data_IF_320296379413
#
_entry.id   IF_320296379413
#
_cell.length_a   1.000
_cell.length_b   1.000
_cell.length_c   1.000
_cell.angle_alpha   90.00
_cell.angle_beta   90.00
_cell.angle_gamma   90.00
#
_symmetry.space_group_name_H-M   'P 1'
#
loop_
_entity.id
_entity.type
_entity.pdbx_description
1 polymer ?
#
# COMPACT_ATOMS: atom_id res chain seq x y z
N UNK A 1 4.82 -9.73 -11.39
CA UNK A 1 3.72 -9.52 -10.94
C UNK A 1 3.24 -10.79 -10.35
N UNK A 2 3.14 -11.93 -11.47
CA UNK A 2 3.33 -13.45 -11.08
C UNK A 2 3.53 -13.64 -9.58
N UNK A 3 4.59 -13.06 -9.40
CA UNK A 3 5.21 -13.61 -7.62
C UNK A 3 4.04 -13.22 -6.47
N UNK A 4 3.52 -12.25 -7.28
CA UNK A 4 2.34 -11.70 -6.23
C UNK A 4 1.03 -12.50 -5.76
N UNK A 5 1.14 -13.64 -6.73
CA UNK A 5 -0.19 -14.46 -6.84
C UNK A 5 0.54 -16.00 -6.50
N UNK A 6 -0.57 -16.42 -5.63
CA UNK A 6 -0.44 -18.22 -5.12
C UNK A 6 0.41 -19.00 -6.23
N UNK A 7 1.12 -20.14 -5.82
CA UNK A 7 1.89 -20.80 -7.09
C UNK A 7 2.23 -19.97 -8.43
N UNK A 8 2.59 -18.65 -8.03
CA UNK A 8 2.93 -17.85 -9.70
C UNK A 8 1.71 -17.71 -10.35
N UNK A 9 0.76 -18.07 -10.06
CA UNK A 9 -0.14 -18.19 -11.23
C UNK A 9 -1.19 -17.12 -11.16
N UNK A 10 -1.90 -15.81 -12.25
CA UNK A 10 -2.99 -15.27 -12.15
C UNK A 10 -4.17 -16.10 -11.75
N UNK A 11 -4.75 -17.13 -11.49
CA UNK A 11 -5.68 -17.92 -10.98
C UNK A 11 -6.00 -18.05 -9.83
N UNK A 12 -7.12 -17.77 -9.24
CA UNK A 12 -7.28 -17.84 -8.08
C UNK A 12 -8.94 -18.19 -8.31
N UNK A 13 -8.91 -19.52 -7.50
CA UNK A 13 -10.17 -20.82 -7.39
C UNK A 13 -10.94 -20.91 -8.89
N UNK A 14 -12.14 -20.01 -9.48
CA UNK A 14 -12.60 -19.89 -10.35
C UNK A 14 -12.36 -18.51 -11.14
N UNK A 15 -11.31 -17.90 -10.54
CA UNK A 15 -11.28 -16.57 -11.44
C UNK A 15 -10.34 -16.82 -12.19
N UNK A 16 -9.58 -16.35 -13.55
CA UNK A 16 -8.45 -15.57 -14.07
C UNK A 16 -8.54 -14.23 -14.22
N UNK A 17 -7.24 -14.07 -13.94
CA UNK A 17 -6.67 -12.54 -13.93
C UNK A 17 -5.63 -12.40 -15.14
N UNK A 18 -6.23 -11.24 -16.02
CA UNK A 18 -5.66 -11.21 -17.46
C UNK A 18 -4.90 -9.47 -16.67
N UNK A 19 -3.72 -10.07 -16.23
CA UNK A 19 -3.09 -8.74 -15.86
C UNK A 19 -2.49 -7.79 -17.13
N UNK A 20 -3.18 -6.75 -17.25
CA UNK A 20 -2.74 -5.46 -18.96
C UNK A 20 -2.99 -6.39 -19.75
N UNK A 21 -4.32 -7.32 -20.43
CA UNK A 21 -4.09 -8.09 -21.48
C UNK A 21 -4.23 -7.19 -22.76
N UNK A 22 -3.86 -7.83 -23.92
CA UNK A 22 -4.04 -7.22 -25.44
C UNK A 22 -5.03 -6.59 -25.35
N UNK A 23 -5.28 -4.99 -25.93
CA UNK A 23 -6.49 -4.33 -26.55
C UNK A 23 -7.70 -5.30 -26.99
N UNK A 24 -8.57 -5.39 -26.65
CA UNK A 24 -10.21 -6.21 -27.44
C UNK A 24 -10.21 -7.43 -26.90
N UNK A 25 -9.44 -7.20 -25.82
CA UNK A 25 -9.43 -8.59 -24.96
C UNK A 25 -11.07 -8.75 -24.50
N UNK A 26 -11.78 -10.21 -24.97
CA UNK A 26 -12.77 -10.05 -23.86
C UNK A 26 -12.44 -10.65 -22.36
N UNK A 27 -13.82 -10.16 -21.42
CA UNK A 27 -13.22 -10.61 -20.14
C UNK A 27 -15.02 -10.19 -19.54
N UNK A 28 -15.00 -10.98 -18.57
CA UNK A 28 -16.54 -11.29 -17.44
C UNK A 28 -16.47 -9.63 -16.82
N UNK A 29 -15.15 -8.87 -16.23
CA UNK A 29 -14.95 -8.06 -15.21
C UNK A 29 -14.30 -6.82 -16.02
N UNK A 30 -13.55 -6.05 -16.10
CA UNK A 30 -12.73 -4.59 -16.34
C UNK A 30 -12.48 -3.94 -15.52
N UNK A 31 -11.45 -4.32 -14.62
CA UNK A 31 -10.61 -3.58 -13.38
C UNK A 31 -9.70 -2.40 -13.86
N UNK A 32 -9.79 -1.14 -13.75
CA UNK A 32 -9.12 -0.41 -14.04
C UNK A 32 -8.49 0.03 -12.44
N UNK A 33 -7.00 0.07 -12.23
CA UNK A 33 -6.56 0.20 -11.24
C UNK A 33 -5.60 1.77 -11.51
N UNK A 34 -5.54 1.98 -10.11
CA UNK A 34 -4.53 3.76 -10.24
C UNK A 34 -3.20 3.16 -11.14
N UNK A 35 -3.15 4.82 -12.11
CA UNK A 35 -1.85 4.27 -12.92
C UNK A 35 -2.40 3.92 -14.10
N UNK A 36 -3.45 3.67 -14.46
CA UNK A 36 -3.64 3.54 -15.75
C UNK A 36 -3.15 3.72 -17.37
N UNK A 37 -3.18 2.61 -18.04
CA UNK A 37 -2.70 3.37 -19.32
C UNK A 37 -3.57 4.65 -19.84
N UNK A 38 -3.08 5.77 -20.57
CA UNK A 38 -3.75 6.85 -21.41
C UNK A 38 -4.91 6.62 -21.99
N UNK A 39 -5.25 5.21 -22.62
CA UNK A 39 -6.12 4.80 -23.49
C UNK A 39 -5.90 3.47 -23.59
N UNK A 40 -6.99 2.68 -23.55
CA UNK A 40 -7.38 1.67 -23.59
C UNK A 40 -8.57 1.06 -23.88
N UNK A 41 -8.87 -0.57 -24.21
CA UNK A 41 -10.12 -1.06 -24.58
C UNK A 41 -9.98 -2.30 -24.20
N UNK A 42 -11.60 -3.39 -23.87
CA UNK A 42 -11.70 -4.21 -23.66
C UNK A 42 -13.24 -4.79 -24.06
N UNK A 43 -13.78 -5.57 -24.45
CA UNK A 43 -14.82 -6.37 -24.78
C UNK A 43 -15.53 -6.85 -23.45
N UNK A 44 -16.14 -6.10 -22.39
CA UNK A 44 -16.64 -6.23 -21.38
C UNK A 44 -18.39 -5.24 -21.13
N UNK A 45 -18.98 -6.10 -20.54
CA UNK A 45 -20.40 -5.53 -20.06
C UNK A 45 -20.17 -4.39 -19.55
N UNK A 46 -20.72 -2.96 -20.08
CA UNK A 46 -20.13 -1.44 -19.27
C UNK A 46 -20.74 -1.85 -18.18
N UNK A 47 -21.74 -2.62 -17.12
CA UNK A 47 -22.47 -3.12 -15.82
C UNK A 47 -20.78 -3.94 -15.51
N UNK A 48 -19.89 -4.22 -15.46
CA UNK A 48 -19.03 -4.82 -15.24
C UNK A 48 -17.76 -4.08 -15.17
N UNK A 49 -17.42 -2.89 -15.00
CA UNK A 49 -16.43 -1.96 -15.58
C UNK A 49 -16.13 -1.30 -14.08
N UNK A 50 -15.01 -1.40 -13.58
CA UNK A 50 -14.68 -0.99 -12.30
C UNK A 50 -13.45 0.24 -12.35
N UNK A 51 -13.68 1.11 -11.76
CA UNK A 51 -12.32 2.04 -11.34
C UNK A 51 -11.95 1.66 -10.05
N UNK A 52 -10.60 1.39 -9.34
CA UNK A 52 -10.05 1.42 -8.32
C UNK A 52 -9.26 2.72 -7.71
N UNK A 53 -9.61 3.63 -7.56
CA UNK A 53 -8.64 5.01 -6.65
C UNK A 53 -7.72 4.56 -5.93
N UNK A 54 -6.43 4.83 -5.94
CA UNK A 54 -5.00 4.26 -5.75
C UNK A 54 -4.44 5.37 -4.83
N UNK A 55 -4.77 6.59 -4.98
CA UNK A 55 -4.53 7.85 -4.05
C UNK A 55 -5.93 8.55 -3.70
N UNK A 56 -5.08 9.43 -1.78
CA UNK A 56 -6.46 10.05 -1.65
C UNK A 56 -6.47 11.53 -2.73
N UNK A 57 -7.76 12.18 -2.49
CA UNK A 57 -7.71 13.54 -2.81
C UNK A 57 -7.02 14.62 -2.94
N UNK A 58 -6.28 14.58 -1.47
CA UNK A 58 -4.84 15.39 -1.59
C UNK A 58 -4.01 15.31 -2.80
N UNK A 59 -3.84 13.97 -3.29
CA UNK A 59 -2.85 13.92 -4.33
C UNK A 59 -3.42 13.44 -5.49
N UNK A 60 -4.56 13.33 -5.86
CA UNK A 60 -4.97 13.28 -7.27
C UNK A 60 -6.97 12.77 -6.86
N UNK A 61 -7.17 14.07 -7.49
CA UNK A 61 -8.44 13.72 -8.16
C UNK A 61 -8.74 14.02 -10.01
N UNK A 62 -9.35 12.56 -10.48
CA UNK A 62 -9.70 12.38 -11.80
C UNK A 62 -11.11 13.43 -12.33
N UNK A 63 -10.70 13.82 -13.09
CA UNK A 63 -11.64 14.89 -13.77
C UNK A 63 -13.09 13.78 -14.09
N UNK A 64 -14.06 14.31 -14.01
CA UNK A 64 -15.96 14.04 -13.92
C UNK A 64 -15.53 12.81 -15.03
N UNK A 65 -15.45 13.09 -16.39
CA UNK A 65 -15.39 12.41 -17.38
C UNK A 65 -14.63 10.97 -17.04
N UNK A 66 -13.32 11.00 -16.58
CA UNK A 66 -12.87 9.74 -16.47
C UNK A 66 -13.11 9.15 -15.65
N UNK A 67 -14.18 9.39 -14.22
CA UNK A 67 -15.20 8.57 -13.64
C UNK A 67 -16.07 7.79 -14.10
N UNK A 68 -17.07 8.82 -14.94
CA UNK A 68 -18.18 8.16 -15.52
C UNK A 68 -17.52 7.13 -16.72
N UNK A 69 -16.43 6.96 -17.04
CA UNK A 69 -16.46 5.91 -17.98
C UNK A 69 -16.61 4.23 -17.53
N UNK A 70 -16.57 4.17 -16.32
CA UNK A 70 -16.99 3.33 -15.40
C UNK A 70 -18.43 3.05 -14.81
N UNK A 71 -19.21 1.51 -14.57
CA UNK A 71 -20.02 1.50 -13.87
C UNK A 71 -19.67 1.14 -12.60
N UNK A 72 -19.07 1.37 -11.61
CA UNK A 72 -18.34 1.18 -10.36
C UNK A 72 -17.09 2.11 -10.31
N UNK A 73 -16.98 2.54 -8.82
CA UNK A 73 -16.13 3.30 -8.46
C UNK A 73 -15.36 2.77 -6.94
N UNK A 74 -14.03 2.35 -6.44
CA UNK A 74 -13.69 2.22 -5.10
C UNK A 74 -12.76 3.35 -4.85
N UNK A 75 -13.26 3.46 -3.85
CA UNK A 75 -11.99 4.55 -3.57
C UNK A 75 -12.14 5.21 -2.15
N UNK A 76 -10.79 5.66 -1.41
CA UNK A 76 -11.05 5.91 0.15
C UNK A 76 -11.81 7.76 0.08
N UNK A 77 -12.06 8.29 -0.83
CA UNK A 77 -13.21 9.13 -1.09
C UNK A 77 -14.81 9.34 -1.37
N UNK A 78 -15.74 9.02 -0.58
CA UNK A 78 -17.18 8.74 -0.52
C UNK A 78 -17.44 9.60 -1.74
N UNK A 79 -16.57 11.15 -1.61
CA UNK A 79 -17.39 12.44 -2.35
C UNK A 79 -16.22 12.51 -4.04
N UNK A 80 -15.87 11.13 -4.69
CA UNK A 80 -15.15 11.56 -5.83
C UNK A 80 -16.59 11.48 -6.51
N UNK A 81 -16.95 12.13 -7.86
CA UNK A 81 -17.59 12.82 -8.38
C UNK A 81 -18.77 11.38 -9.21
N UNK A 82 -18.98 10.70 -8.79
CA UNK A 82 -19.65 9.51 -9.35
C UNK A 82 -20.54 9.01 -8.51
N UNK A 83 -21.84 8.73 -9.41
CA UNK A 83 -23.01 8.11 -8.42
C UNK A 83 -23.06 6.93 -7.80
N UNK A 84 -21.58 5.77 -8.06
CA UNK A 84 -21.90 5.03 -7.68
C UNK A 84 -20.13 4.52 -7.06
N UNK A 85 -19.96 5.23 -5.87
CA UNK A 85 -18.73 5.04 -5.28
C UNK A 85 -18.96 3.83 -4.15
N UNK A 86 -18.00 2.66 -3.62
CA UNK A 86 -18.02 1.76 -2.68
C UNK A 86 -16.65 2.70 -1.52
N UNK A 87 -16.88 2.90 -1.16
CA UNK A 87 -15.54 4.07 0.11
C UNK A 87 -14.98 2.45 0.23
N UNK A 88 -14.02 2.26 0.04
CA UNK A 88 -12.99 1.25 0.72
C UNK A 88 -11.04 1.57 0.40
N UNK A 89 -10.27 0.72 0.95
CA UNK A 89 -9.03 0.94 1.05
C UNK A 89 -8.64 0.53 -0.58
N UNK A 90 -7.26 1.00 -0.90
CA UNK A 90 -7.35 1.17 -2.35
C UNK A 90 -6.63 -0.44 -2.68
N UNK A 91 -5.99 -1.16 -1.70
CA UNK A 91 -5.52 -2.42 -1.80
C UNK A 91 -4.41 -2.33 -2.58
N UNK A 92 -3.33 -1.34 -2.39
CA UNK A 92 -2.39 -1.46 -3.09
C UNK A 92 -1.26 -2.52 -2.67
N UNK A 93 -0.04 -3.08 -3.88
CA UNK A 93 0.38 -4.13 -3.55
C UNK A 93 1.35 -4.21 -2.48
N UNK A 94 1.98 -4.95 -1.99
CA UNK A 94 3.39 -4.74 -0.90
C UNK A 94 4.31 -4.50 -1.64
N UNK A 95 5.06 -4.11 -0.66
CA UNK A 95 6.73 -3.38 -1.18
C UNK A 95 7.64 -4.64 -0.12
N UNK A 96 7.31 -4.92 0.61
CA UNK A 96 7.94 -6.12 1.10
C UNK A 96 8.93 -6.83 0.22
N UNK A 97 9.89 -7.35 0.15
CA UNK A 97 10.29 -8.44 -0.89
C UNK A 97 10.85 -7.81 -2.44
N UNK A 98 10.44 -6.88 -2.48
CA UNK A 98 10.72 -5.84 -3.25
C UNK A 98 12.45 -5.22 -3.39
N UNK A 99 12.94 -5.92 -4.41
CA UNK A 99 14.49 -5.14 -4.35
C UNK A 99 14.82 -4.15 -5.57
N UNK A 100 14.91 -2.59 -5.12
CA UNK A 100 14.85 -1.54 -5.52
C UNK A 100 16.07 -1.41 -6.93
N UNK A 101 17.01 -2.29 -6.30
CA UNK A 101 18.23 -2.13 -7.16
C UNK A 101 18.35 -3.37 -8.24
N UNK A 102 17.75 -4.54 -8.36
CA UNK A 102 17.10 -5.59 -8.76
C UNK A 102 16.11 -5.31 -9.44
N UNK A 103 14.85 -4.03 -9.45
CA UNK A 103 13.68 -4.08 -9.99
C UNK A 103 12.77 -5.22 -9.86
N UNK A 104 13.03 -6.43 -8.52
CA UNK A 104 12.34 -7.52 -8.90
C UNK A 104 11.51 -8.14 -7.54
N UNK A 105 10.42 -8.46 -7.03
CA UNK A 105 10.39 -9.43 -5.93
C UNK A 105 11.73 -10.68 -6.05
N UNK A 106 12.41 -10.74 -4.37
CA UNK A 106 12.60 -11.44 -4.31
C UNK A 106 12.14 -12.34 -3.51
N UNK A 107 10.92 -12.12 -2.61
CA UNK A 107 10.06 -12.44 -1.95
C UNK A 107 8.89 -12.01 -2.49
N UNK A 108 8.23 -13.63 -2.82
CA UNK A 108 6.31 -13.49 -3.68
C UNK A 108 5.65 -13.80 -2.69
N UNK A 109 4.56 -13.93 -2.86
CA UNK A 109 3.15 -14.75 -2.17
C UNK A 109 3.66 -15.78 -1.13
N UNK A 110 4.82 -17.23 -2.01
CA UNK A 110 5.02 -18.55 -1.99
C UNK A 110 5.83 -18.69 -0.70
N UNK A 111 6.47 -17.26 -0.87
CA UNK A 111 7.89 -17.16 -0.14
C UNK A 111 7.55 -16.54 1.38
N UNK A 112 7.05 -15.44 0.90
CA UNK A 112 5.97 -14.89 2.16
C UNK A 112 5.52 -15.77 3.57
N UNK A 113 4.31 -16.62 2.29
CA UNK A 113 3.84 -17.08 2.62
C UNK A 113 4.20 -18.65 4.05
N UNK A 114 5.52 -18.80 3.67
CA UNK A 114 6.48 -19.89 3.81
C UNK A 114 7.15 -19.43 4.69
N UNK A 115 7.37 -17.77 5.17
CA UNK A 115 8.57 -17.29 5.88
C UNK A 115 8.07 -17.70 7.60
N UNK A 116 8.44 -18.33 8.14
CA UNK A 116 8.54 -18.40 9.63
C UNK A 116 9.17 -17.02 10.58
N UNK A 117 8.21 -16.69 11.21
CA UNK A 117 8.59 -15.27 12.24
C UNK A 117 10.23 -15.17 12.85
N UNK A 118 11.56 -14.86 12.16
CA UNK A 118 12.62 -14.67 13.04
C UNK A 118 12.85 -14.59 14.40
N UNK A 119 14.01 -14.61 14.92
CA UNK A 119 14.74 -13.58 15.77
C UNK A 119 14.76 -11.86 15.69
N UNK A 120 13.60 -11.20 16.46
CA UNK A 120 13.73 -10.06 15.84
C UNK A 120 14.45 -8.85 17.15
N UNK A 121 15.35 -8.32 16.97
CA UNK A 121 15.85 -7.10 17.91
C UNK A 121 14.73 -6.00 18.71
N UNK A 122 14.47 -5.66 20.19
CA UNK A 122 13.12 -5.00 20.70
C UNK A 122 13.16 -3.36 20.40
N UNK A 123 13.57 -3.63 18.67
CA UNK A 123 13.57 -2.21 18.09
C UNK A 123 12.37 -1.39 17.47
N UNK A 124 12.38 -0.33 17.19
CA UNK A 124 11.12 0.08 16.03
C UNK A 124 11.76 0.26 14.69
N UNK A 125 11.69 -0.19 13.98
CA UNK A 125 12.44 0.86 12.55
C UNK A 125 11.08 1.82 12.14
N UNK A 126 11.32 1.94 11.39
CA UNK A 126 10.55 3.24 10.25
C UNK A 126 11.56 3.26 9.00
N UNK A 127 11.02 3.19 7.80
CA UNK A 127 11.18 3.80 6.48
C UNK A 127 10.39 4.83 5.84
N UNK A 128 11.36 5.85 6.27
CA UNK A 128 11.05 7.36 5.48
C UNK A 128 12.17 7.79 4.85
N UNK A 129 11.62 8.70 3.63
CA UNK A 129 12.89 9.59 3.21
C UNK A 129 12.92 10.76 3.87
N UNK A 130 14.25 11.27 3.38
CA UNK A 130 14.72 12.81 4.10
C UNK A 130 13.61 13.98 3.10
N UNK A 131 12.75 13.74 2.56
CA UNK A 131 11.54 14.75 1.38
C UNK A 131 11.12 15.89 2.44
N UNK A 132 10.97 17.17 2.26
CA UNK A 132 10.59 17.87 2.79
C UNK A 132 9.69 19.18 2.17
N UNK A 133 9.68 18.33 0.48
CA UNK A 133 8.63 19.26 -0.12
C UNK A 133 7.28 19.85 0.28
N UNK A 134 6.62 18.67 1.03
CA UNK A 134 5.06 19.00 1.30
C UNK A 134 4.50 19.04 2.98
N UNK A 135 3.98 20.06 3.36
CA UNK A 135 3.52 19.80 4.95
C UNK A 135 3.67 18.61 5.86
N UNK A 136 3.14 17.61 5.31
CA UNK A 136 2.93 16.45 6.19
C UNK A 136 3.97 15.48 5.60
N UNK A 137 5.32 15.60 4.93
CA UNK A 137 6.32 15.57 5.14
C UNK A 137 7.71 16.21 5.96
N UNK A 138 7.16 17.45 5.97
CA UNK A 138 8.11 18.31 7.20
C UNK A 138 7.28 17.54 8.54
N UNK A 139 6.15 17.59 8.80
CA UNK A 139 5.62 16.83 10.13
C UNK A 139 6.13 15.81 10.53
N UNK A 140 6.49 14.34 9.52
CA UNK A 140 6.67 13.23 10.13
C UNK A 140 8.64 13.34 10.33
N UNK A 141 8.77 14.03 9.26
CA UNK A 141 10.77 14.13 9.64
C UNK A 141 10.66 15.31 11.14
N UNK A 142 10.13 16.25 11.50
CA UNK A 142 9.36 16.72 13.23
C UNK A 142 9.60 15.74 13.92
N UNK A 143 8.53 15.25 13.89
CA UNK A 143 8.04 13.48 14.76
C UNK A 143 9.09 12.94 14.70
N UNK A 144 10.06 12.29 13.65
CA UNK A 144 10.83 10.94 13.82
C UNK A 144 11.95 11.99 14.39
N UNK A 145 12.29 13.36 14.62
CA UNK A 145 13.73 13.92 15.04
C UNK A 145 13.12 13.79 16.62
N UNK A 146 12.02 14.10 17.30
CA UNK A 146 11.23 14.10 18.11
C UNK A 146 11.60 12.83 19.36
N UNK A 147 11.47 11.58 18.30
CA UNK A 147 10.84 10.30 18.34
C UNK A 147 13.08 10.01 18.52
N UNK A 148 13.69 10.14 17.43
CA UNK A 148 15.10 9.74 17.72
C UNK A 148 15.95 10.51 19.31
N UNK A 149 15.25 11.56 19.43
CA UNK A 149 15.52 12.13 20.50
C UNK A 149 15.48 11.97 21.96
N UNK A 150 14.02 11.00 21.75
CA UNK A 150 13.63 10.46 23.31
C UNK A 150 13.95 9.22 22.91
N UNK A 151 14.03 8.50 22.18
CA UNK A 151 14.23 6.73 22.27
C UNK A 151 15.91 6.08 21.89
N UNK A 152 16.58 7.42 21.30
CA UNK A 152 17.62 7.28 20.96
C UNK A 152 17.79 5.74 20.16
N UNK A 153 18.56 5.10 20.43
CA UNK A 153 19.31 3.62 19.64
C UNK A 153 17.80 2.49 19.50
N UNK A 154 16.42 2.44 20.39
CA UNK A 154 15.73 2.06 20.59
C UNK A 154 15.01 2.19 18.54
N UNK A 155 14.96 3.34 18.27
CA UNK A 155 14.66 3.16 16.82
C UNK A 155 15.98 3.48 15.81
N UNK A 156 15.27 2.81 14.57
CA UNK A 156 15.83 2.56 13.49
C UNK A 156 15.45 3.38 12.32
N UNK A 157 16.12 4.45 11.69
CA UNK A 157 15.55 5.43 10.43
C UNK A 157 16.02 4.51 9.68
N UNK A 158 15.45 3.88 8.29
CA UNK A 158 16.08 3.74 7.05
C UNK A 158 15.57 4.64 6.23
N UNK A 159 16.11 4.46 4.85
CA UNK A 159 15.31 5.16 3.87
C UNK A 159 16.81 6.07 2.98
N UNK A 160 16.46 6.69 2.06
CA UNK A 160 17.41 7.90 1.69
C UNK A 160 17.43 8.90 2.22
N UNK A 161 18.76 9.06 2.53
CA UNK A 161 19.51 10.63 3.20
C UNK A 161 19.40 9.72 4.79
N UNK A 162 19.04 8.46 5.58
CA UNK A 162 19.80 7.66 6.28
C UNK A 162 20.34 6.44 6.24
N UNK A 163 19.51 5.39 6.74
CA UNK A 163 20.23 3.79 6.46
C UNK A 163 19.75 3.70 5.22
N UNK A 164 20.55 3.49 4.09
CA UNK A 164 19.84 3.23 3.00
C UNK A 164 19.29 1.20 2.80
N UNK A 165 18.11 0.84 2.15
CA UNK A 165 18.13 0.11 1.85
C UNK A 165 17.92 -0.98 0.33
N UNK A 166 17.80 -1.64 0.33
CA UNK A 166 17.59 -2.10 -1.26
C UNK A 166 16.38 -2.52 -1.49
N UNK A 167 15.80 -2.91 0.12
CA UNK A 167 14.25 -4.18 0.06
C UNK A 167 13.97 -3.50 1.80
N UNK A 168 12.42 -3.42 1.71
CA UNK A 168 11.92 -2.76 2.82
C UNK A 168 12.03 -3.89 3.62
N UNK A 169 12.20 -5.48 3.57
CA UNK A 169 12.03 -6.36 4.13
C UNK A 169 13.85 -6.27 5.76
N UNK A 170 14.91 -5.91 4.63
CA UNK A 170 16.03 -5.24 5.70
C UNK A 170 15.88 -4.43 6.77
N UNK A 171 14.74 -3.71 6.34
CA UNK A 171 14.43 -2.58 7.69
C UNK A 171 13.16 -3.34 8.36
N UNK A 172 12.50 -4.34 8.14
CA UNK A 172 11.36 -4.77 8.91
C UNK A 172 11.84 -5.59 9.56
N UNK A 173 12.03 -6.96 9.00
CA UNK A 173 12.48 -8.56 8.91
C UNK A 173 13.40 -8.45 10.63
N UNK A 174 14.12 -7.94 10.80
CA UNK A 174 14.77 -7.76 12.00
C UNK A 174 14.18 -7.37 13.22
N UNK A 175 13.45 -6.37 12.81
CA UNK A 175 12.65 -4.96 14.10
C UNK A 175 11.37 -5.98 14.63
N UNK A 176 11.58 -5.75 15.92
CA UNK A 176 9.83 -6.34 16.59
C UNK A 176 8.53 -5.23 16.52
N UNK A 177 8.74 -3.79 15.94
CA UNK A 177 8.02 -2.70 15.48
C UNK A 177 8.13 -2.41 14.88
N UNK A 178 7.16 -1.88 14.15
CA UNK A 178 7.53 -0.86 12.96
C UNK A 178 6.47 0.28 12.80
N UNK A 179 7.08 1.27 13.14
CA UNK A 179 6.54 3.05 13.03
C UNK A 179 6.05 2.76 11.32
N UNK A 180 4.48 2.94 11.06
CA UNK A 180 4.32 3.26 10.06
C UNK A 180 3.41 4.50 10.18
N UNK A 181 4.03 5.46 8.80
CA UNK A 181 3.36 7.26 8.84
C UNK A 181 2.94 6.94 7.79
N UNK A 182 1.63 6.70 6.99
CA UNK A 182 0.95 7.51 5.69
C UNK A 182 1.28 8.81 5.57
N UNK A 183 1.04 9.17 4.27
CA UNK A 183 1.04 10.20 3.72
C UNK A 183 0.20 11.41 3.60
N UNK A 184 -1.16 10.64 4.15
CA UNK A 184 -2.00 11.97 4.61
C UNK A 184 -3.01 10.75 5.71
N UNK A 185 -3.75 11.85 6.61
CA UNK A 185 -4.57 11.26 7.28
C UNK A 185 -6.04 11.48 7.12
N UNK A 186 -6.82 9.90 6.42
CA UNK A 186 -7.77 10.14 5.60
C UNK A 186 -8.45 8.78 5.97
N UNK A 187 -10.21 8.54 6.23
CA UNK A 187 -10.65 7.35 6.12
C UNK A 187 -10.62 6.37 4.88
N UNK A 188 -10.75 5.34 4.94
CA UNK A 188 -10.00 4.26 4.07
C UNK A 188 -8.42 4.25 3.30
N UNK A 189 -7.80 5.14 4.25
CA UNK A 189 -6.79 5.40 3.77
C UNK A 189 -5.52 4.63 3.88
N UNK A 190 -5.47 2.96 4.22
CA UNK A 190 -4.05 2.51 4.38
C UNK A 190 -3.58 2.00 2.95
N UNK A 191 -1.92 2.16 3.29
CA UNK A 191 -1.38 1.98 1.90
C UNK A 191 -0.65 0.20 2.42
N UNK A 192 0.46 -0.21 1.80
CA UNK A 192 1.32 -1.19 1.50
C UNK A 192 2.53 -1.01 2.90
N UNK A 193 2.54 0.60 3.40
CA UNK A 193 3.36 0.12 4.05
C UNK A 193 2.80 -0.39 5.95
N UNK A 194 1.44 -0.28 5.65
CA UNK A 194 1.04 -1.23 7.24
C UNK A 194 1.27 -2.73 6.51
N UNK A 195 0.36 -3.37 5.37
CA UNK A 195 0.80 -4.81 5.26
C UNK A 195 2.45 -5.03 4.79
N UNK A 196 3.77 -4.48 4.71
CA UNK A 196 4.41 -4.54 4.99
C UNK A 196 4.97 -4.50 6.38
N UNK A 197 4.45 -3.99 7.18
CA UNK A 197 5.13 -4.36 8.28
C UNK A 197 4.11 -5.73 8.72
N UNK A 198 3.33 -6.10 8.60
CA UNK A 198 2.77 -7.71 8.88
C UNK A 198 3.50 -8.59 8.20
N UNK A 199 3.49 -8.28 6.91
CA UNK A 199 4.77 -9.17 6.03
C UNK A 199 6.06 -9.11 6.23
N UNK A 200 6.24 -8.40 6.92
CA UNK A 200 7.85 -8.48 7.62
C UNK A 200 7.63 -8.84 9.27
N UNK A 201 6.57 -9.73 9.83
CA UNK A 201 6.70 -9.31 11.14
C UNK A 201 7.02 -8.94 12.30
N UNK A 202 6.26 -7.29 12.44
CA UNK A 202 6.68 -6.46 12.96
C UNK A 202 5.19 -6.29 13.49
N UNK A 203 5.08 -5.56 14.83
CA UNK A 203 3.95 -5.35 14.70
C UNK A 203 3.88 -3.23 14.67
N UNK A 204 3.02 -3.19 13.90
CA UNK A 204 2.57 -1.81 13.43
C UNK A 204 2.37 -0.66 14.67
N UNK A 205 2.88 0.15 14.83
CA UNK A 205 3.06 1.58 15.22
C UNK A 205 2.27 2.47 14.29
N UNK A 206 0.85 2.91 14.04
CA UNK A 206 0.49 3.40 13.04
C UNK A 206 -0.31 4.81 12.94
N UNK A 207 -0.16 5.27 12.55
CA UNK A 207 -0.93 6.45 11.64
C UNK A 207 -0.77 6.92 10.25
N UNK A 208 -2.64 7.10 10.05
CA UNK A 208 -2.87 7.27 8.64
C UNK A 208 -4.51 7.19 8.59
N UNK A 209 -4.86 5.66 8.83
CA UNK A 209 -6.69 5.84 8.84
C UNK A 209 -7.26 5.88 10.14
N UNK A 210 -8.14 6.99 10.41
CA UNK A 210 -9.03 7.02 11.62
C UNK A 210 -9.67 5.96 11.60
N UNK A 211 -10.51 5.15 10.93
CA UNK A 211 -11.02 3.98 10.73
C UNK A 211 -10.52 2.72 10.56
N UNK A 212 -8.97 2.41 10.56
CA UNK A 212 -7.94 1.36 10.50
C UNK A 212 -9.02 0.26 11.41
N UNK A 213 -9.66 0.20 12.25
CA UNK A 213 -10.33 -0.63 13.39
C UNK A 213 -11.11 -1.54 12.20
N UNK A 214 -12.09 -1.00 11.41
CA UNK A 214 -12.69 -1.49 10.29
C UNK A 214 -12.13 -2.14 9.49
N UNK A 215 -10.71 -2.32 9.54
CA UNK A 215 -9.95 -3.42 8.63
C UNK A 215 -9.30 -4.33 9.22
N UNK A 216 -8.84 -4.21 10.64
CA UNK A 216 -7.82 -4.83 11.26
C UNK A 216 -8.56 -4.73 12.77
N UNK A 217 -8.40 -5.90 13.29
CA UNK A 217 -8.34 -5.94 14.26
C UNK A 217 -7.88 -5.03 15.68
N UNK A 218 -8.15 -4.23 16.82
CA UNK A 218 -7.43 -3.06 17.71
C UNK A 218 -6.27 -4.12 18.40
N UNK A 219 -6.17 -5.34 18.43
CA UNK A 219 -5.07 -5.60 19.02
C UNK A 219 -3.66 -6.31 18.16
N UNK A 220 -3.89 -5.69 16.59
CA UNK A 220 -3.26 -5.92 15.89
C UNK A 220 -2.29 -4.77 15.34
N UNK A 221 -2.73 -3.36 16.18
CA UNK A 221 -1.85 -2.13 15.47
C UNK A 221 -1.72 -1.42 17.03
N UNK A 222 -1.10 -0.52 17.42
CA UNK A 222 -1.00 0.46 18.40
C UNK A 222 -1.28 1.78 17.37
N UNK A 223 -2.41 2.67 17.67
CA UNK A 223 -2.29 4.11 16.91
C UNK A 223 -1.79 4.86 17.07
N UNK A 224 -1.26 5.47 16.55
CA UNK A 224 -0.23 7.06 17.06
C UNK A 224 -1.11 8.47 16.56
N UNK A 225 -0.67 9.59 16.68
CA UNK A 225 -0.78 10.71 16.21
C UNK A 225 0.02 11.34 15.43
N UNK A 226 0.09 12.30 14.73
CA UNK A 226 1.50 12.90 13.62
C UNK A 226 1.31 14.32 14.49
#
# INVERSE_FOLDING_TARGET
MDRLCPGRQTRWDRCDFLLNPPRDTACDYWIVFAGSRERDRMHCAPENTLFIAGEPPSKKIYPENFYRQFHRVVSSHAADPHPRVTPSAPGLNWHVGLSREADRYQYGYDELNRLAPPAKSNKISVVCSNLTTTPGQRQRLALLDHLKAALGDAIVHYGRGFTPISDKMDAILPHRFHLVLENSCSPDYWTEKLSDAYLGWAYPIYAGCPNIGDYFPAAGFTAVDV
#
